data_IF_017744145390
#
_entry.id   IF_017744145390
#
_cell.length_a   1.000
_cell.length_b   1.000
_cell.length_c   1.000
_cell.angle_alpha   90.00
_cell.angle_beta   90.00
_cell.angle_gamma   90.00
#
_symmetry.space_group_name_H-M   'P 1'
#
loop_
_entity.id
_entity.type
_entity.pdbx_description
1 polymer ?
#
# COMPACT_ATOMS: atom_id res chain seq x y z
N UNK A 1 2.33 -10.40 -22.91
CA UNK A 1 1.81 -9.74 -21.75
C UNK A 1 0.57 -10.85 -21.14
N UNK A 2 0.95 -10.34 -19.66
CA UNK A 2 -0.08 -11.10 -18.88
C UNK A 2 -0.88 -10.33 -18.54
N UNK A 3 -2.49 -11.14 -19.26
CA UNK A 3 -3.31 -10.45 -18.51
C UNK A 3 -4.17 -10.63 -17.11
N UNK A 4 -3.86 -9.72 -16.25
CA UNK A 4 -4.22 -9.58 -15.19
C UNK A 4 -6.23 -9.69 -15.18
N UNK A 5 -6.17 -10.84 -14.06
CA UNK A 5 -7.73 -11.11 -13.99
C UNK A 5 -8.16 -10.37 -12.84
N UNK A 6 -9.49 -10.08 -12.98
CA UNK A 6 -9.71 -8.85 -11.85
C UNK A 6 -10.92 -10.00 -10.82
N UNK A 7 -11.19 -10.66 -10.09
CA UNK A 7 -11.70 -11.65 -9.54
C UNK A 7 -12.96 -10.93 -9.24
N UNK A 8 -13.71 -11.57 -9.90
CA UNK A 8 -15.37 -10.32 -9.95
C UNK A 8 -16.31 -12.05 -8.91
N UNK A 9 -17.42 -11.18 -8.37
CA UNK A 9 -18.66 -11.77 -7.12
C UNK A 9 -18.04 -12.84 -6.31
N UNK A 10 -16.59 -12.01 -5.70
CA UNK A 10 -15.94 -13.18 -4.49
C UNK A 10 -16.07 -12.46 -3.48
N UNK A 11 -15.43 -13.42 -2.32
CA UNK A 11 -15.86 -12.70 -0.85
C UNK A 11 -13.92 -11.97 -0.48
N UNK A 12 -13.40 -10.96 0.18
CA UNK A 12 -12.38 -10.17 0.19
C UNK A 12 -11.51 -11.42 0.25
N UNK A 13 -11.74 -12.20 0.94
CA UNK A 13 -10.16 -13.08 1.05
C UNK A 13 -9.86 -13.95 -0.15
N UNK A 14 -11.23 -14.52 -0.81
CA UNK A 14 -10.88 -15.25 -2.30
C UNK A 14 -10.24 -14.02 -3.20
N UNK A 15 -10.69 -12.52 -3.19
CA UNK A 15 -10.02 -11.71 -4.00
C UNK A 15 -8.27 -11.57 -3.80
N UNK A 16 -7.84 -11.71 -2.30
CA UNK A 16 -7.01 -11.52 -1.95
C UNK A 16 -6.01 -13.14 -2.72
N UNK A 17 -6.43 -13.78 -2.16
CA UNK A 17 -5.73 -15.35 -2.69
C UNK A 17 -5.81 -15.52 -4.45
N UNK A 18 -6.37 -14.70 -5.18
CA UNK A 18 -6.42 -14.59 -6.73
C UNK A 18 -5.60 -13.36 -6.84
N UNK A 19 -5.38 -12.53 -5.80
CA UNK A 19 -4.53 -11.19 -6.75
C UNK A 19 -3.04 -11.94 -6.21
N UNK A 20 -2.73 -12.39 -4.98
CA UNK A 20 -1.42 -12.64 -4.31
C UNK A 20 -0.68 -13.24 -5.25
N UNK A 21 -1.27 -14.23 -6.04
CA UNK A 21 -0.85 -15.37 -7.38
C UNK A 21 -0.80 -15.10 -8.26
N UNK A 22 -1.39 -14.00 -8.72
CA UNK A 22 -1.40 -13.28 -9.99
C UNK A 22 -0.35 -12.38 -10.16
N UNK A 23 0.32 -11.66 -8.92
CA UNK A 23 1.33 -10.48 -8.79
C UNK A 23 2.89 -10.66 -8.89
N UNK A 24 1.96 -12.24 -7.94
CA UNK A 24 3.52 -12.58 -7.67
C UNK A 24 4.29 -13.51 -8.99
N UNK A 25 3.32 -14.18 -9.81
CA UNK A 25 3.86 -13.98 -11.39
C UNK A 25 4.15 -12.65 -12.31
N UNK A 26 3.03 -11.62 -12.03
CA UNK A 26 3.13 -11.05 -12.79
C UNK A 26 4.33 -10.20 -12.45
N UNK A 27 5.64 -9.78 -11.13
CA UNK A 27 6.43 -9.26 -11.18
C UNK A 27 7.29 -9.74 -11.17
N UNK A 28 7.66 -11.50 -11.56
CA UNK A 28 8.64 -12.44 -11.81
C UNK A 28 9.55 -11.50 -13.32
N UNK A 29 10.89 -11.75 -13.03
CA UNK A 29 11.61 -10.99 -14.17
C UNK A 29 12.13 -9.60 -14.05
N UNK A 30 10.65 -8.90 -13.50
CA UNK A 30 11.48 -7.64 -13.32
C UNK A 30 11.66 -7.19 -12.31
N UNK A 31 13.16 -5.91 -12.49
CA UNK A 31 13.93 -6.05 -11.83
C UNK A 31 13.55 -4.26 -11.94
N UNK A 32 12.67 -3.27 -12.37
CA UNK A 32 12.47 -2.07 -12.33
C UNK A 32 11.76 -2.16 -10.63
N UNK A 33 11.80 -1.57 -9.52
CA UNK A 33 10.98 -1.50 -8.47
C UNK A 33 10.06 -0.42 -8.69
N UNK A 34 10.62 0.62 -9.45
CA UNK A 34 9.27 1.75 -10.40
C UNK A 34 7.83 0.96 -10.58
N UNK A 35 8.41 -0.02 -11.38
CA UNK A 35 7.45 -0.55 -12.79
C UNK A 35 6.75 -1.85 -11.91
N UNK A 36 7.07 -2.16 -10.53
CA UNK A 36 6.90 -3.39 -9.69
C UNK A 36 5.52 -2.82 -9.31
N UNK A 37 5.79 -1.48 -8.53
CA UNK A 37 5.32 -0.53 -7.40
C UNK A 37 3.88 -0.15 -7.94
N UNK A 38 4.15 -0.03 -9.55
CA UNK A 38 3.31 0.80 -10.67
C UNK A 38 1.99 -0.12 -10.76
N UNK A 39 2.23 -1.55 -11.14
CA UNK A 39 1.28 -2.84 -11.30
C UNK A 39 0.51 -3.12 -9.91
N UNK A 40 1.85 -3.10 -9.22
CA UNK A 40 0.68 -3.93 -7.75
C UNK A 40 -0.08 -2.56 -7.44
N UNK A 41 0.47 -1.34 -7.02
CA UNK A 41 -1.13 -0.25 -6.72
C UNK A 41 -2.17 -0.15 -8.12
N UNK A 42 -1.79 -0.83 -9.30
CA UNK A 42 -2.90 -0.74 -9.85
C UNK A 42 -3.80 -2.20 -10.37
N UNK A 43 -2.96 -3.16 -9.64
CA UNK A 43 -3.97 -4.41 -9.53
C UNK A 43 -4.89 -4.33 -8.10
N UNK A 44 -4.17 -3.90 -7.07
CA UNK A 44 -5.13 -3.95 -5.67
C UNK A 44 -6.12 -3.02 -6.24
N UNK A 45 -6.13 -1.78 -7.04
CA UNK A 45 -7.08 -0.32 -7.12
C UNK A 45 -7.99 -1.13 -7.82
N UNK A 46 -7.28 -1.70 -9.18
CA UNK A 46 -8.71 -2.48 -9.93
C UNK A 46 -9.20 -3.68 -8.99
N UNK A 47 -8.92 -4.12 -8.27
CA UNK A 47 -9.59 -5.22 -7.43
C UNK A 47 -10.56 -4.90 -6.47
N UNK A 48 -10.31 -4.02 -5.48
CA UNK A 48 -10.82 -4.00 -4.58
C UNK A 48 -11.86 -2.23 -5.01
N UNK A 49 -11.06 -1.20 -5.87
CA UNK A 49 -11.92 -0.02 -6.16
C UNK A 49 -11.77 0.91 -4.93
N UNK A 50 -11.20 0.54 -4.18
CA UNK A 50 -10.89 1.70 -3.42
C UNK A 50 -10.54 3.10 -3.72
N UNK A 51 -10.42 4.27 -2.86
CA UNK A 51 -10.33 5.50 -3.26
C UNK A 51 -8.96 5.69 -3.74
N UNK A 52 -8.07 5.18 -2.98
CA UNK A 52 -5.94 5.61 -3.05
C UNK A 52 -5.62 3.91 -2.77
N UNK A 53 -4.38 3.91 -3.60
CA UNK A 53 -3.92 2.63 -3.91
C UNK A 53 -1.95 3.34 -4.12
N UNK A 54 -1.67 2.83 -3.30
CA UNK A 54 -0.20 3.86 -3.60
C UNK A 54 1.18 3.46 -2.34
N UNK A 55 2.17 4.33 -3.00
CA UNK A 55 3.26 4.09 -1.88
C UNK A 55 4.00 5.38 -1.62
N UNK A 56 4.67 5.58 -0.58
CA UNK A 56 5.47 6.49 -0.26
C UNK A 56 7.12 6.38 -0.10
N UNK A 57 8.24 6.35 -0.91
CA UNK A 57 9.38 6.08 -0.25
C UNK A 57 10.07 6.91 0.65
N UNK A 58 10.71 6.32 1.53
CA UNK A 58 11.94 7.42 2.23
C UNK A 58 13.05 7.71 1.43
N UNK A 59 13.03 8.92 1.71
CA UNK A 59 14.00 9.74 1.56
C UNK A 59 14.67 10.60 2.13
N UNK A 60 16.01 10.67 2.87
CA UNK A 60 16.20 11.14 3.90
C UNK A 60 15.40 10.80 5.12
N UNK A 61 15.08 12.19 5.53
CA UNK A 61 14.03 12.43 6.52
C UNK A 61 12.36 12.61 6.36
N UNK A 62 12.06 12.07 5.01
CA UNK A 62 10.92 12.38 4.51
C UNK A 62 9.82 11.19 3.36
N UNK A 63 9.16 10.80 3.64
CA UNK A 63 8.37 10.14 2.85
C UNK A 63 7.88 11.02 1.37
N UNK A 64 8.37 10.22 0.59
CA UNK A 64 8.09 10.64 -1.13
C UNK A 64 6.93 9.97 -1.88
N UNK A 65 6.26 10.84 -2.20
CA UNK A 65 5.51 10.43 -3.33
C UNK A 65 5.84 9.62 -3.71
N UNK A 66 5.40 8.14 -4.09
CA UNK A 66 6.07 7.24 -5.31
C UNK A 66 4.26 6.82 -6.15
N UNK A 67 4.76 5.36 -6.94
CA UNK A 67 3.89 5.30 -7.52
C UNK A 67 2.26 4.87 -6.73
N UNK A 68 1.36 5.54 -7.96
CA UNK A 68 -0.35 5.16 -7.06
C UNK A 68 -1.43 5.46 -7.76
N UNK A 69 -2.38 4.81 -7.44
CA UNK A 69 -3.47 4.88 -8.12
C UNK A 69 -4.63 5.55 -7.17
N UNK A 70 -5.41 6.47 -8.05
CA UNK A 70 -6.57 7.68 -7.32
C UNK A 70 -6.40 9.02 -7.46
N UNK A 71 -6.73 9.79 -6.82
CA UNK A 71 -7.19 11.29 -6.37
C UNK A 71 -5.31 11.90 -6.28
N UNK A 72 -4.89 13.60 -7.14
CA UNK A 72 -3.77 14.03 -6.06
C UNK A 72 -3.49 13.55 -4.66
N UNK A 73 -2.01 13.31 -4.23
CA UNK A 73 -1.80 13.40 -2.90
C UNK A 73 -0.68 14.33 -2.52
N UNK A 74 -0.63 14.09 -1.65
CA UNK A 74 1.06 15.00 -0.86
C UNK A 74 2.10 14.52 -1.37
N UNK A 75 2.73 15.41 -1.83
CA UNK A 75 3.92 15.10 -2.27
C UNK A 75 5.08 14.19 -1.31
N UNK A 76 4.82 15.09 0.01
CA UNK A 76 6.15 14.36 1.16
C UNK A 76 5.18 14.83 2.28
N UNK A 77 5.66 13.82 3.52
CA UNK A 77 5.25 13.42 4.57
C UNK A 77 6.55 12.84 5.28
N UNK A 78 6.42 13.95 6.63
CA UNK A 78 7.67 13.54 7.47
C UNK A 78 7.30 12.70 8.45
N UNK A 79 8.87 12.32 8.83
CA UNK A 79 8.76 11.16 9.66
C UNK A 79 7.59 11.19 11.14
N UNK A 80 6.77 10.35 11.53
CA UNK A 80 5.94 10.58 12.49
C UNK A 80 4.69 11.24 12.63
N UNK A 81 4.52 11.59 11.53
CA UNK A 81 3.09 12.57 10.57
C UNK A 81 2.14 11.68 9.72
N UNK A 82 1.12 12.07 10.03
CA UNK A 82 0.04 11.17 9.61
C UNK A 82 0.29 10.28 10.01
N UNK A 83 -0.53 8.93 9.65
CA UNK A 83 -0.59 7.46 9.22
C UNK A 83 0.48 6.68 9.01
N UNK A 84 1.23 7.35 7.81
CA UNK A 84 2.24 6.67 6.85
C UNK A 84 3.23 7.13 7.63
N UNK A 85 3.69 8.47 8.07
CA UNK A 85 5.07 8.89 9.43
C UNK A 85 4.90 8.14 10.31
N UNK A 86 3.67 8.19 10.76
CA UNK A 86 3.64 7.12 12.26
C UNK A 86 3.66 5.53 12.17
N UNK A 87 3.18 4.90 10.63
CA UNK A 87 3.62 3.78 10.23
C UNK A 87 5.27 3.52 10.00
N UNK A 88 5.72 4.51 9.53
CA UNK A 88 7.57 4.49 9.45
C UNK A 88 8.11 4.54 10.74
N UNK A 89 7.42 5.54 11.89
CA UNK A 89 8.21 5.42 13.21
C UNK A 89 8.03 4.52 13.75
N UNK A 90 7.30 3.92 13.71
CA UNK A 90 6.61 3.20 14.75
C UNK A 90 7.24 1.02 13.76
N UNK A 91 7.17 1.20 12.55
CA UNK A 91 7.30 0.09 12.22
C UNK A 91 6.80 -1.04 12.18
N UNK A 92 5.64 -0.93 12.32
CA UNK A 92 4.28 -1.82 12.18
C UNK A 92 3.13 -1.36 11.21
N UNK A 93 2.20 -2.14 11.04
CA UNK A 93 0.84 -1.91 10.27
C UNK A 93 0.01 -0.94 11.02
N UNK A 94 -0.58 0.02 10.29
CA UNK A 94 -1.55 0.40 11.18
C UNK A 94 -2.75 0.46 10.52
N UNK A 95 -3.97 0.41 11.15
CA UNK A 95 -4.89 0.07 10.91
C UNK A 95 -5.91 1.31 11.36
N UNK A 96 -6.69 2.51 10.24
CA UNK A 96 -7.24 3.56 11.01
C UNK A 96 -8.62 3.14 10.45
N UNK A 97 -9.79 2.74 11.16
CA UNK A 97 -11.28 2.53 11.22
C UNK A 97 -12.05 3.95 11.20
N UNK A 98 -11.42 4.93 11.32
CA UNK A 98 -11.68 6.50 11.27
C UNK A 98 -11.09 7.65 11.51
N UNK A 99 -10.55 8.34 10.22
CA UNK A 99 -9.27 9.34 9.88
C UNK A 99 -9.25 10.25 10.95
N UNK A 100 -10.55 10.77 10.99
CA UNK A 100 -11.09 11.56 11.76
C UNK A 100 -10.74 11.55 13.22
N UNK A 101 -11.05 10.72 13.50
CA UNK A 101 -10.36 10.01 15.05
C UNK A 101 -8.81 9.61 14.93
N UNK A 102 -8.33 9.79 13.89
CA UNK A 102 -6.39 9.47 14.20
C UNK A 102 -5.90 10.49 14.75
N UNK A 103 -5.16 10.79 15.90
CA UNK A 103 -4.64 11.51 16.43
C UNK A 103 -3.68 12.50 15.22
N UNK A 104 -3.28 13.67 14.73
CA UNK A 104 -2.32 14.12 14.32
C UNK A 104 -2.33 13.77 12.52
N UNK A 105 -3.56 13.36 11.86
CA UNK A 105 -4.33 13.34 10.60
C UNK A 105 -3.89 14.05 10.09
N UNK A 106 -3.13 13.61 8.57
CA UNK A 106 -3.18 14.66 7.68
C UNK A 106 -4.13 14.25 6.48
N UNK A 107 -4.84 15.09 6.43
CA UNK A 107 -6.06 15.36 4.97
C UNK A 107 -5.19 15.31 3.91
N UNK A 108 -4.61 14.53 2.87
CA UNK A 108 -4.08 14.59 1.53
C UNK A 108 -5.71 14.39 0.83
N UNK A 109 -6.48 13.85 1.08
CA UNK A 109 -7.95 13.91 0.52
C UNK A 109 -9.00 14.19 1.47
N UNK A 110 -10.07 14.97 1.02
CA UNK A 110 -11.28 14.98 2.12
C UNK A 110 -12.47 13.53 1.91
N UNK A 111 -11.51 12.85 0.88
CA UNK A 111 -12.90 11.99 0.53
C UNK A 111 -12.67 10.77 1.80
N UNK A 112 -11.27 10.57 2.01
CA UNK A 112 -10.69 9.36 2.56
C UNK A 112 -11.28 9.22 3.94
N UNK A 113 -12.18 8.41 4.42
CA UNK A 113 -12.70 7.98 5.97
C UNK A 113 -12.06 6.99 6.26
N UNK A 114 -11.21 6.16 5.89
CA UNK A 114 -10.67 4.94 6.83
C UNK A 114 -9.21 4.47 5.93
N UNK A 115 -8.22 3.86 6.71
CA UNK A 115 -6.89 4.03 5.92
C UNK A 115 -6.47 2.57 6.66
N UNK A 116 -5.35 2.24 5.82
CA UNK A 116 -4.29 1.24 6.67
C UNK A 116 -3.06 1.52 5.57
N UNK A 117 -2.21 1.71 6.57
CA UNK A 117 -0.75 1.64 6.05
C UNK A 117 0.19 0.86 6.53
N UNK A 118 1.58 0.24 5.63
CA UNK A 118 1.99 -0.91 5.89
C UNK A 118 3.49 -0.87 5.87
N UNK A 119 4.23 -0.97 6.41
CA UNK A 119 5.80 -0.12 6.07
C UNK A 119 6.50 -1.50 5.26
N UNK A 120 7.68 -0.92 4.49
CA UNK A 120 7.87 -2.33 3.60
C UNK A 120 9.25 -1.69 3.75
N UNK A 121 10.09 -2.98 4.05
CA UNK A 121 11.67 -2.94 4.68
C UNK A 121 12.46 -3.36 3.65
N UNK A 122 13.92 -2.79 3.56
CA UNK A 122 14.64 -3.35 2.80
C UNK A 122 16.12 -3.53 3.84
N UNK A 123 16.85 -4.34 4.03
CA UNK A 123 17.82 -4.30 5.32
C UNK A 123 17.55 -3.94 6.30
N UNK A 124 16.47 -4.63 6.86
CA UNK A 124 16.02 -4.09 8.34
C UNK A 124 15.66 -2.84 8.29
N UNK A 125 15.62 -2.18 7.47
CA UNK A 125 15.63 -0.53 7.06
C UNK A 125 14.36 -0.26 6.33
N UNK A 126 12.90 0.75 6.83
CA UNK A 126 12.69 0.75 6.19
C UNK A 126 12.37 1.68 5.28
N UNK A 127 11.95 0.84 3.97
CA UNK A 127 12.51 1.42 2.60
C UNK A 127 11.29 2.74 2.16
N UNK A 128 9.71 2.42 2.55
CA UNK A 128 8.53 3.30 2.68
C UNK A 128 7.25 2.51 2.88
N UNK A 129 6.55 2.97 2.46
CA UNK A 129 5.18 2.27 3.46
C UNK A 129 4.32 2.31 1.88
N UNK A 130 3.19 1.04 2.11
CA UNK A 130 1.89 1.05 1.41
C UNK A 130 0.89 1.76 1.84
N UNK A 131 0.43 2.24 1.35
CA UNK A 131 -1.12 3.52 1.72
C UNK A 131 -2.45 3.16 1.17
N UNK A 132 -3.49 2.64 1.70
CA UNK A 132 -4.69 2.26 1.30
C UNK A 132 -6.13 3.35 1.57
N UNK A 133 -6.40 4.20 1.01
CA UNK A 133 -8.06 4.83 1.53
C UNK A 133 -8.65 4.30 1.25
N UNK A 134 -9.63 4.68 1.65
CA UNK A 134 -11.43 4.13 1.51
C UNK A 134 -12.15 5.28 1.75
N UNK A 135 -12.98 5.57 0.76
CA UNK A 135 -14.17 6.05 1.37
C UNK A 135 -15.29 5.90 2.32
N UNK A 136 -15.56 4.66 2.83
CA UNK A 136 -16.21 4.38 3.88
C UNK A 136 -15.32 4.25 4.73
N UNK A 137 -15.87 4.34 6.12
CA UNK A 137 -15.70 3.92 7.18
C UNK A 137 -15.39 2.29 7.58
N UNK A 138 -14.16 2.04 8.16
CA UNK A 138 -14.07 1.08 8.61
C UNK A 138 -14.01 -0.48 7.94
N UNK A 139 -13.39 0.12 6.71
CA UNK A 139 -13.24 -0.76 5.52
C UNK A 139 -12.07 -1.81 5.49
N UNK A 140 -11.26 -1.77 6.33
CA UNK A 140 -10.05 -2.46 6.66
C UNK A 140 -10.15 -2.96 7.82
N UNK A 141 -10.05 -4.70 7.65
CA UNK A 141 -9.72 -5.37 9.26
C UNK A 141 -8.68 -6.42 8.94
N UNK A 142 -8.07 -7.25 9.41
CA UNK A 142 -7.21 -8.58 9.63
C UNK A 142 -7.20 -9.30 8.58
N UNK A 143 -7.65 -9.70 7.55
CA UNK A 143 -8.07 -10.32 6.62
C UNK A 143 -6.75 -8.82 5.13
N UNK A 144 -7.81 -7.75 5.70
CA UNK A 144 -6.84 -6.83 4.62
C UNK A 144 -4.75 -6.91 5.44
N UNK A 145 -5.10 -6.81 6.11
CA UNK A 145 -3.32 -6.98 6.98
C UNK A 145 -2.66 -8.20 6.72
N UNK A 146 -3.69 -9.15 6.66
CA UNK A 146 -2.50 -10.22 6.76
C UNK A 146 -2.48 -10.42 5.15
N UNK A 147 -2.86 -10.10 4.10
CA UNK A 147 -3.05 -10.42 3.00
C UNK A 147 -1.99 -9.63 2.00
N UNK A 148 -2.03 -8.24 2.28
CA UNK A 148 -1.41 -6.54 2.47
C UNK A 148 0.07 -6.93 2.14
N UNK A 149 -0.14 -7.60 4.02
CA UNK A 149 1.75 -8.03 4.41
C UNK A 149 2.30 -8.80 3.45
N UNK A 150 1.73 -10.03 2.89
CA UNK A 150 2.34 -11.07 2.26
C UNK A 150 2.43 -10.02 0.81
N UNK A 151 1.67 -9.05 0.40
CA UNK A 151 2.45 -8.43 -1.23
C UNK A 151 3.30 -7.57 -1.00
N UNK A 152 3.45 -7.11 0.88
CA UNK A 152 4.40 -6.24 0.88
C UNK A 152 6.02 -7.50 1.23
N UNK A 153 5.70 -8.65 1.35
CA UNK A 153 6.65 -9.65 1.22
C UNK A 153 7.31 -9.65 -0.31
N UNK A 154 6.04 -10.16 -0.95
CA UNK A 154 7.08 -10.16 -2.33
C UNK A 154 7.67 -8.23 -3.17
N UNK A 155 7.09 -7.52 -2.69
CA UNK A 155 7.83 -6.12 -3.02
C UNK A 155 9.40 -6.27 -2.63
N UNK A 156 9.44 -6.98 -0.81
CA UNK A 156 10.92 -6.96 -0.05
C UNK A 156 11.41 -7.75 -0.96
N UNK A 157 11.11 -8.90 -1.67
CA UNK A 157 12.04 -9.71 -2.12
C UNK A 157 12.48 -9.17 -3.00
N UNK A 158 11.80 -8.23 -4.05
CA UNK A 158 12.29 -7.44 -5.39
C UNK A 158 13.29 -6.59 -5.23
N UNK A 159 13.06 -5.71 -3.69
CA UNK A 159 14.52 -4.96 -3.33
C UNK A 159 15.47 -5.96 -2.77
N UNK A 160 15.52 -6.37 -2.58
CA UNK A 160 16.60 -7.53 -2.21
C UNK A 160 17.52 -8.00 -3.59
N UNK A 161 16.48 -8.51 -4.16
CA UNK A 161 17.45 -9.05 -5.42
C UNK A 161 17.64 -8.17 -6.35
N UNK A 162 17.27 -6.77 -6.43
CA UNK A 162 18.06 -5.82 -7.23
C UNK A 162 19.05 -5.19 -6.69
N UNK A 163 19.81 -5.61 -5.83
CA UNK A 163 20.84 -4.63 -4.95
C UNK A 163 22.14 -5.16 -4.92
#
# INVERSE_FOLDING_TARGET
MHDFLIPKDKSKEEKYRNIVSQIDSLVEGESDIISVLSNISAAIHQTFRWLWVGFYIVKGDELILGPFQGPVACFRIKKGEGVCGKTWLHRKTIIVPDVEKFPGHIACSSQSKSEIVLPIFKNKKTYGVLDIDSEELNTFDRIDQQYLEILVGIIERKLIDNS
#
